data_IF_966519196400
#
_entry.id   IF_966519196400
#
_cell.length_a   1.000
_cell.length_b   1.000
_cell.length_c   1.000
_cell.angle_alpha   90.00
_cell.angle_beta   90.00
_cell.angle_gamma   90.00
#
_symmetry.space_group_name_H-M   'P 1'
#
loop_
_entity.id
_entity.type
_entity.pdbx_description
1 polymer ?
#
# COMPACT_ATOMS: atom_id res chain seq x y z
N UNK A 1 -22.92 -6.78 10.48
CA UNK A 1 -21.02 -6.53 11.47
C UNK A 1 -21.29 -4.92 11.51
N UNK A 2 -21.58 -4.71 13.12
CA UNK A 2 -21.17 -3.87 13.52
C UNK A 2 -20.16 -3.51 14.78
N UNK A 3 -19.08 -3.88 14.36
CA UNK A 3 -17.58 -3.31 15.36
C UNK A 3 -17.19 -2.31 14.79
N UNK A 4 -17.18 -1.35 15.44
CA UNK A 4 -16.78 0.44 14.68
C UNK A 4 -17.47 1.36 15.71
N UNK A 5 -16.54 1.49 16.59
CA UNK A 5 -16.81 2.68 17.52
C UNK A 5 -15.83 3.41 17.02
N UNK A 6 -16.24 4.76 16.67
CA UNK A 6 -15.09 5.80 16.33
C UNK A 6 -14.92 6.44 17.55
N UNK A 7 -14.13 5.73 18.69
CA UNK A 7 -13.97 6.79 19.79
C UNK A 7 -12.11 7.28 20.12
N UNK A 8 -11.80 7.97 19.14
CA UNK A 8 -10.65 8.48 19.07
C UNK A 8 -11.15 10.03 19.12
N UNK A 9 -10.83 10.81 20.38
CA UNK A 9 -10.68 12.12 21.00
C UNK A 9 -9.63 12.92 19.87
N UNK A 10 -9.95 13.72 19.50
CA UNK A 10 -8.88 14.62 18.93
C UNK A 10 -8.01 15.35 19.77
N UNK A 11 -6.96 14.58 20.06
CA UNK A 11 -5.91 15.69 21.04
C UNK A 11 -5.09 16.31 20.10
N UNK A 12 -5.72 17.48 20.32
CA UNK A 12 -4.94 19.00 19.51
C UNK A 12 -3.41 18.78 19.88
N UNK A 13 -3.19 17.47 18.66
CA UNK A 13 -1.42 17.55 18.44
C UNK A 13 -0.90 18.88 17.83
N UNK A 14 -0.29 19.79 18.65
CA UNK A 14 0.58 20.94 18.13
C UNK A 14 1.42 20.76 17.14
N UNK A 15 1.25 21.65 15.93
CA UNK A 15 2.50 21.13 15.28
C UNK A 15 3.80 21.46 15.29
N UNK A 16 4.48 20.12 15.70
CA UNK A 16 6.00 19.90 15.94
C UNK A 16 6.32 20.56 14.75
N UNK A 17 7.24 21.78 14.84
CA UNK A 17 7.68 22.37 13.96
C UNK A 17 9.31 21.48 14.03
N UNK A 18 9.22 20.49 12.77
CA UNK A 18 10.31 19.65 12.50
C UNK A 18 11.76 20.57 12.55
N UNK A 19 12.39 20.37 13.12
CA UNK A 19 14.03 20.77 13.50
C UNK A 19 14.04 20.78 11.87
N UNK A 20 15.30 21.48 10.86
CA UNK A 20 15.72 20.84 10.12
C UNK A 20 16.83 19.70 10.48
N UNK A 21 16.56 18.93 9.60
CA UNK A 21 17.79 17.58 10.34
C UNK A 21 18.88 18.10 9.36
N UNK A 22 19.78 18.14 10.63
CA UNK A 22 21.39 18.61 10.57
C UNK A 22 21.99 17.50 9.09
N UNK A 23 22.33 18.25 8.23
CA UNK A 23 22.89 17.81 6.89
C UNK A 23 24.27 17.02 7.84
N UNK A 24 24.39 15.89 8.09
CA UNK A 24 25.36 14.54 8.33
C UNK A 24 25.84 14.16 7.51
N UNK A 25 26.80 14.80 7.28
CA UNK A 25 28.12 13.57 6.29
C UNK A 25 27.48 12.72 5.64
N UNK A 26 27.28 12.43 4.26
CA UNK A 26 26.37 11.68 3.78
C UNK A 26 27.80 10.33 3.80
N UNK A 27 27.05 9.17 4.93
CA UNK A 27 28.10 7.88 5.06
C UNK A 27 28.76 7.63 4.07
N UNK A 28 29.77 7.07 3.79
CA UNK A 28 30.51 6.89 2.58
C UNK A 28 29.82 5.05 2.23
N UNK A 29 29.44 4.99 1.27
CA UNK A 29 28.34 3.90 0.86
C UNK A 29 29.54 2.71 0.81
N UNK A 30 29.43 1.33 1.07
CA UNK A 30 30.34 0.69 0.85
C UNK A 30 30.53 0.16 -0.95
N UNK A 31 31.60 -0.26 -1.33
CA UNK A 31 31.32 -0.08 -3.22
C UNK A 31 30.76 -0.93 -3.78
N UNK A 32 30.15 -0.82 -4.75
CA UNK A 32 29.31 -1.61 -5.44
C UNK A 32 29.08 -3.10 -5.51
N UNK A 33 30.17 -3.49 -5.50
CA UNK A 33 29.88 -5.05 -5.49
C UNK A 33 30.06 -5.73 -4.09
N UNK A 34 29.81 -4.80 -3.00
CA UNK A 34 29.29 -5.43 -1.98
C UNK A 34 27.90 -5.24 -1.19
N UNK A 35 27.29 -4.61 -2.46
CA UNK A 35 26.14 -4.67 -2.49
C UNK A 35 25.12 -6.07 -2.86
N UNK A 36 24.19 -6.95 -3.07
CA UNK A 36 23.57 -8.08 -2.63
C UNK A 36 22.10 -7.50 -3.73
N UNK A 37 21.74 -8.21 -4.81
CA UNK A 37 20.48 -7.87 -5.66
C UNK A 37 19.42 -8.94 -4.67
N UNK A 38 18.45 -7.87 -3.58
CA UNK A 38 17.57 -8.88 -3.23
C UNK A 38 16.55 -9.87 -3.57
N UNK A 39 15.93 -8.03 -3.97
CA UNK A 39 14.26 -8.28 -4.74
C UNK A 39 14.04 -6.89 -5.79
N UNK A 40 13.18 -7.01 -6.64
CA UNK A 40 12.87 -5.80 -7.42
C UNK A 40 11.07 -5.44 -7.02
N UNK A 41 10.46 -4.53 -7.25
CA UNK A 41 8.96 -4.14 -7.43
C UNK A 41 9.11 -3.68 -8.97
N UNK A 42 8.24 -2.75 -9.58
CA UNK A 42 7.81 -2.50 -10.39
C UNK A 42 8.39 -0.73 -10.56
N UNK A 43 9.11 -0.07 -9.68
CA UNK A 43 9.60 1.02 -9.34
C UNK A 43 10.61 0.74 -8.96
N UNK A 44 11.45 0.32 -8.00
CA UNK A 44 12.49 -0.41 -7.01
C UNK A 44 13.02 -1.29 -6.95
N UNK A 45 14.32 -1.43 -6.94
CA UNK A 45 15.41 -2.15 -6.47
C UNK A 45 16.07 -2.49 -5.19
N UNK A 46 15.87 -3.50 -4.80
CA UNK A 46 16.22 -3.63 -3.14
C UNK A 46 17.89 -4.18 -3.11
N UNK A 47 18.72 -3.75 -3.00
CA UNK A 47 19.73 -4.69 -2.52
C UNK A 47 20.49 -4.47 -0.83
N UNK A 48 20.83 -5.16 -0.77
CA UNK A 48 21.35 -5.61 0.59
C UNK A 48 22.83 -5.61 0.90
N UNK A 49 23.88 -4.52 1.80
CA UNK A 49 24.78 -5.51 1.95
C UNK A 49 25.58 -6.27 2.79
N UNK A 50 26.15 -6.82 2.65
CA UNK A 50 27.36 -8.35 3.42
C UNK A 50 27.20 -7.84 5.14
N UNK A 51 27.21 -8.73 5.74
CA UNK A 51 26.88 -8.71 7.33
C UNK A 51 27.83 -8.59 8.22
N UNK A 52 29.39 -8.11 7.04
CA UNK A 52 30.47 -7.39 8.24
C UNK A 52 30.55 -5.96 8.54
N UNK A 53 28.97 -5.07 8.21
CA UNK A 53 28.88 -3.55 8.68
C UNK A 53 27.56 -3.83 8.72
N UNK A 54 26.99 -2.84 9.95
CA UNK A 54 25.52 -2.57 10.21
C UNK A 54 24.65 -2.67 8.97
N UNK A 55 23.83 -3.92 8.44
CA UNK A 55 23.09 -4.62 7.84
C UNK A 55 22.18 -3.24 7.46
N UNK A 56 22.64 -2.66 6.19
CA UNK A 56 21.79 -1.50 5.72
C UNK A 56 21.07 -2.59 4.16
N UNK A 57 20.01 -1.62 3.79
CA UNK A 57 19.24 -2.02 2.32
C UNK A 57 19.29 -0.52 1.66
N UNK A 58 19.75 -0.77 0.70
CA UNK A 58 19.94 0.53 -0.49
C UNK A 58 18.71 -0.09 -1.25
N UNK A 59 17.65 1.00 -1.44
CA UNK A 59 16.68 1.50 -2.09
C UNK A 59 16.83 2.21 -3.14
N UNK A 60 17.06 1.60 -4.68
CA UNK A 60 17.44 2.50 -5.88
C UNK A 60 16.12 2.42 -6.67
N UNK A 61 15.44 3.51 -7.03
CA UNK A 61 14.39 3.46 -8.44
C UNK A 61 14.89 3.43 -9.76
N UNK A 62 14.26 1.93 -10.10
CA UNK A 62 13.87 2.12 -11.38
C UNK A 62 13.50 2.67 -12.29
N UNK A 63 13.99 2.98 -13.76
CA UNK A 63 13.12 3.69 -14.49
C UNK A 63 12.21 2.43 -15.57
N UNK A 64 11.18 2.82 -15.91
CA UNK A 64 10.68 1.42 -17.23
C UNK A 64 10.97 2.16 -18.28
N UNK A 65 11.21 1.68 -19.04
CA UNK A 65 11.65 1.57 -20.71
C UNK A 65 10.65 2.26 -21.16
N UNK A 66 9.51 2.78 -20.84
CA UNK A 66 8.92 3.83 -21.42
C UNK A 66 8.58 5.00 -21.02
N UNK A 67 9.10 5.73 -22.20
CA UNK A 67 9.19 7.77 -21.59
C UNK A 67 8.30 7.67 -20.99
N UNK A 68 8.00 8.24 -19.53
CA UNK A 68 7.27 8.29 -18.75
C UNK A 68 7.75 9.09 -17.46
N UNK A 69 7.36 10.47 -17.04
CA UNK A 69 7.33 11.19 -16.20
C UNK A 69 8.54 11.66 -15.74
N UNK A 70 8.98 13.06 -14.97
CA UNK A 70 9.85 13.16 -15.05
C UNK A 70 10.28 12.37 -13.45
N UNK A 71 11.90 11.78 -13.15
CA UNK A 71 12.18 11.34 -12.01
C UNK A 71 12.03 12.40 -10.78
N UNK A 72 10.78 12.05 -10.00
CA UNK A 72 10.48 12.79 -9.09
C UNK A 72 12.16 12.52 -8.07
N UNK A 73 12.12 13.75 -7.56
CA UNK A 73 13.18 13.49 -6.15
C UNK A 73 12.84 13.06 -5.41
N UNK A 74 14.12 11.78 -4.96
CA UNK A 74 13.40 11.16 -3.79
C UNK A 74 13.56 12.68 -2.43
N UNK A 75 12.54 12.65 -2.26
CA UNK A 75 12.29 13.30 -0.63
C UNK A 75 12.10 12.55 0.33
N UNK A 76 12.39 13.00 1.32
CA UNK A 76 12.42 12.62 2.61
C UNK A 76 10.62 12.72 3.67
N UNK A 77 9.71 12.93 2.10
CA UNK A 77 8.30 12.76 1.82
C UNK A 77 7.52 11.62 1.91
N UNK A 78 8.16 10.56 1.29
CA UNK A 78 7.55 9.42 1.06
C UNK A 78 7.20 8.64 2.58
N UNK A 79 7.56 9.04 3.61
CA UNK A 79 6.78 8.50 4.95
C UNK A 79 5.90 9.87 5.73
N UNK A 80 5.98 10.52 4.86
CA UNK A 80 5.47 11.85 5.64
C UNK A 80 4.06 11.88 5.40
N UNK A 81 3.07 10.93 4.49
CA UNK A 81 1.95 10.87 4.36
C UNK A 81 1.46 9.84 5.71
N UNK A 82 2.34 8.85 6.12
CA UNK A 82 2.20 7.94 7.38
C UNK A 82 2.20 8.51 8.65
N UNK A 83 3.41 9.46 8.71
CA UNK A 83 3.66 10.13 10.02
C UNK A 83 2.35 10.43 11.35
N UNK A 84 1.36 10.93 10.87
CA UNK A 84 0.49 11.10 11.71
C UNK A 84 -0.03 10.09 12.48
N UNK A 85 -0.44 8.85 11.77
CA UNK A 85 -0.98 7.66 12.43
C UNK A 85 0.13 6.57 12.77
N UNK A 86 1.01 6.52 12.18
CA UNK A 86 2.55 5.44 12.15
C UNK A 86 3.67 5.90 12.70
N UNK A 87 3.76 6.95 13.16
CA UNK A 87 5.30 7.64 13.12
C UNK A 87 6.52 6.23 14.05
N UNK A 88 5.34 5.34 14.77
CA UNK A 88 6.11 4.39 15.70
C UNK A 88 6.65 3.37 14.68
N UNK A 89 5.78 2.81 13.74
CA UNK A 89 6.06 1.75 12.62
C UNK A 89 6.62 2.62 11.26
N UNK A 90 7.23 4.01 11.01
CA UNK A 90 8.29 4.18 10.01
C UNK A 90 9.38 3.62 10.27
N UNK A 91 9.80 3.06 8.97
CA UNK A 91 11.59 2.43 9.27
C UNK A 91 11.77 3.90 9.25
N UNK A 92 13.04 4.23 9.71
CA UNK A 92 13.92 5.77 9.36
C UNK A 92 14.94 5.09 8.01
N UNK A 93 14.98 6.22 7.74
CA UNK A 93 16.07 6.30 6.32
C UNK A 93 16.63 7.65 6.03
N UNK A 94 18.18 7.23 5.48
CA UNK A 94 18.68 8.43 4.93
C UNK A 94 18.67 8.64 3.56
N UNK A 95 18.25 9.53 2.87
CA UNK A 95 18.56 10.12 1.10
C UNK A 95 20.27 9.99 0.94
N UNK A 96 20.98 9.04 0.07
CA UNK A 96 21.98 9.16 0.17
C UNK A 96 21.91 9.77 -2.00
N UNK A 97 23.10 10.85 -1.90
CA UNK A 97 23.61 10.70 -3.16
C UNK A 97 24.95 9.34 -3.70
N UNK A 98 24.19 9.35 -5.04
CA UNK A 98 24.94 8.30 -6.13
C UNK A 98 25.87 9.13 -7.26
N UNK A 99 26.94 8.94 -7.67
CA UNK A 99 27.63 9.10 -8.53
C UNK A 99 26.99 8.36 -9.84
N UNK A 100 27.03 8.90 -11.05
CA UNK A 100 26.62 8.15 -12.14
C UNK A 100 27.37 6.84 -12.87
N UNK A 101 28.55 7.03 -12.27
CA UNK A 101 29.97 5.70 -12.06
C UNK A 101 29.49 4.37 -11.24
N UNK A 102 28.65 4.55 -9.96
CA UNK A 102 28.76 3.91 -9.20
C UNK A 102 27.13 3.37 -9.28
N UNK A 103 26.37 3.91 -9.81
CA UNK A 103 25.05 3.32 -10.11
C UNK A 103 25.20 2.65 -11.12
N UNK A 104 26.32 2.95 -12.13
CA UNK A 104 26.64 1.77 -13.51
C UNK A 104 27.20 0.74 -13.39
N UNK A 105 28.40 0.50 -12.58
CA UNK A 105 28.45 -0.40 -11.68
C UNK A 105 27.71 -1.31 -10.81
N UNK A 106 26.55 -0.69 -10.29
CA UNK A 106 25.90 -1.16 -9.11
C UNK A 106 24.79 -1.77 -10.07
N UNK A 107 24.43 -1.71 -11.30
CA UNK A 107 23.71 -1.59 -12.26
C UNK A 107 24.11 -3.29 -13.32
N UNK A 108 25.60 -3.23 -13.58
CA UNK A 108 26.12 -4.00 -13.94
C UNK A 108 26.74 -5.05 -13.23
N UNK A 109 26.99 -4.82 -11.77
CA UNK A 109 26.75 -6.26 -10.68
C UNK A 109 25.59 -6.80 -10.60
N UNK A 110 24.10 -6.03 -10.50
CA UNK A 110 22.98 -6.23 -10.11
C UNK A 110 22.00 -7.30 -11.37
N UNK A 111 22.56 -7.03 -12.60
CA UNK A 111 22.00 -7.43 -14.05
C UNK A 111 21.35 -8.99 -13.95
N UNK A 112 23.04 -9.22 -13.85
CA UNK A 112 22.97 -11.18 -13.66
C UNK A 112 21.76 -11.76 -12.77
N UNK A 113 21.51 -11.53 -11.69
CA UNK A 113 20.33 -11.72 -10.50
C UNK A 113 18.99 -10.93 -10.99
N UNK A 114 19.18 -10.27 -11.87
CA UNK A 114 17.56 -9.68 -12.17
C UNK A 114 16.69 -10.56 -12.79
N UNK A 115 15.41 -11.16 -12.89
CA UNK A 115 14.68 -11.20 -13.38
C UNK A 115 14.23 -11.19 -14.85
N UNK A 116 14.33 -12.11 -15.62
CA UNK A 116 14.22 -12.17 -17.35
C UNK A 116 13.31 -10.50 -17.64
N UNK A 117 11.60 -11.21 -16.76
CA UNK A 117 10.78 -9.95 -17.68
C UNK A 117 11.05 -8.62 -16.80
N UNK A 118 11.87 -8.42 -15.42
CA UNK A 118 12.35 -7.23 -15.19
C UNK A 118 13.19 -6.51 -16.05
N UNK A 119 14.54 -7.13 -15.86
CA UNK A 119 15.29 -6.94 -16.85
C UNK A 119 14.76 -5.86 -18.11
N UNK A 120 14.06 -6.79 -19.28
CA UNK A 120 12.83 -6.28 -20.05
C UNK A 120 12.18 -5.16 -20.21
N UNK A 121 11.52 -4.82 -18.90
CA UNK A 121 10.85 -3.95 -18.73
C UNK A 121 11.17 -2.94 -17.94
N UNK A 122 12.64 -2.81 -17.55
CA UNK A 122 13.17 -1.44 -16.65
C UNK A 122 14.43 -1.46 -16.30
N UNK A 123 15.35 -0.66 -16.50
CA UNK A 123 16.83 -0.24 -15.98
C UNK A 123 17.05 0.30 -15.24
N UNK A 124 18.25 0.61 -14.23
CA UNK A 124 18.46 1.65 -13.45
C UNK A 124 18.96 2.50 -13.80
N UNK A 125 18.78 4.05 -13.78
CA UNK A 125 18.63 4.96 -14.74
C UNK A 125 19.71 5.61 -13.89
N UNK A 126 21.38 6.39 -14.71
CA UNK A 126 22.19 6.22 -13.93
C UNK A 126 21.64 8.20 -14.21
N UNK A 127 20.80 8.61 -14.17
CA UNK A 127 20.25 9.85 -14.16
C UNK A 127 19.63 9.79 -12.33
N UNK A 128 18.55 8.86 -12.27
CA UNK A 128 18.26 8.65 -10.64
C UNK A 128 20.22 8.90 -9.69
N UNK A 129 20.66 10.02 -9.36
CA UNK A 129 21.37 10.42 -8.26
C UNK A 129 21.17 10.04 -6.84
N UNK A 130 20.24 10.05 -6.86
CA UNK A 130 19.75 9.72 -5.00
C UNK A 130 18.94 7.67 -4.85
N UNK A 131 19.15 7.58 -3.85
CA UNK A 131 19.02 6.68 -3.30
C UNK A 131 18.22 6.80 -1.63
N UNK A 132 17.38 5.56 -1.28
CA UNK A 132 16.98 5.67 0.24
C UNK A 132 18.09 4.37 1.16
N UNK A 133 18.56 4.71 1.71
CA UNK A 133 19.06 3.76 2.63
C UNK A 133 18.26 3.56 4.13
N UNK A 134 18.06 1.69 4.27
CA UNK A 134 17.23 1.77 5.22
C UNK A 134 18.21 0.80 6.20
N UNK A 135 18.04 0.66 7.36
CA UNK A 135 18.34 -0.37 8.58
C UNK A 135 17.71 -1.71 7.47
N UNK A 136 18.47 -3.24 7.43
CA UNK A 136 18.03 -4.08 6.87
C UNK A 136 17.54 -4.82 8.21
N UNK A 137 16.01 -4.73 8.27
CA UNK A 137 15.24 -5.06 9.32
C UNK A 137 15.02 -6.71 9.11
N UNK A 138 15.92 -7.43 8.17
CA UNK A 138 15.97 -9.07 8.52
C UNK A 138 16.82 -9.62 8.86
N UNK A 139 17.76 -8.24 9.83
CA UNK A 139 18.41 -9.18 10.63
C UNK A 139 18.75 -8.35 12.00
N UNK A 140 17.42 -7.56 12.42
CA UNK A 140 16.92 -7.10 13.10
C UNK A 140 17.28 -7.77 14.67
N UNK A 141 17.37 -9.06 15.00
CA UNK A 141 17.26 -10.04 16.02
C UNK A 141 18.53 -10.79 15.70
N UNK A 142 19.27 -10.44 14.84
CA UNK A 142 20.35 -11.08 14.14
C UNK A 142 20.41 -11.80 13.48
N UNK A 143 20.92 -13.10 12.78
CA UNK A 143 20.84 -14.14 11.81
C UNK A 143 19.42 -15.23 12.15
N UNK A 144 19.23 -15.11 12.73
CA UNK A 144 18.09 -16.44 13.19
C UNK A 144 16.42 -15.48 12.91
N UNK A 145 16.95 -13.96 12.30
CA UNK A 145 15.74 -13.05 12.41
C UNK A 145 14.53 -14.03 11.23
N UNK A 146 13.63 -14.38 11.31
CA UNK A 146 12.74 -14.63 9.88
C UNK A 146 11.70 -13.41 10.25
N UNK A 147 11.91 -12.83 8.67
CA UNK A 147 11.04 -11.70 8.62
C UNK A 147 9.91 -11.81 7.55
N UNK A 148 8.78 -11.78 8.20
CA UNK A 148 6.98 -11.94 7.49
C UNK A 148 7.05 -10.57 6.72
N UNK A 149 6.40 -10.43 5.36
CA UNK A 149 6.31 -9.31 4.70
C UNK A 149 4.81 -9.22 4.60
N UNK A 150 4.02 -9.04 4.48
CA UNK A 150 2.13 -9.00 4.29
C UNK A 150 1.95 -7.45 3.31
N UNK A 151 1.20 -7.62 2.43
CA UNK A 151 0.73 -7.10 1.82
C UNK A 151 -0.99 -6.40 2.25
N UNK A 152 -1.48 -5.73 3.02
CA UNK A 152 -3.05 -5.92 3.46
C UNK A 152 -4.18 -5.56 2.36
N UNK A 153 -3.78 -4.66 1.82
CA UNK A 153 -5.14 -4.35 0.52
C UNK A 153 -5.76 -3.48 1.14
N UNK A 154 -7.33 -2.97 0.46
CA UNK A 154 -8.24 -2.34 0.64
C UNK A 154 -8.89 -2.97 1.63
N UNK A 155 -8.85 -3.01 3.02
CA UNK A 155 -10.16 -3.23 3.72
C UNK A 155 -11.21 -2.44 4.02
N UNK A 156 -11.04 -1.93 3.62
CA UNK A 156 -13.10 -0.61 3.50
C UNK A 156 -13.25 -0.77 2.61
N UNK A 157 -14.89 -1.22 2.52
CA UNK A 157 -15.80 -1.14 1.06
C UNK A 157 -15.77 0.46 0.89
N UNK A 158 -15.96 0.96 -0.46
CA UNK A 158 -16.46 1.90 -1.10
C UNK A 158 -17.67 2.55 -0.30
N UNK A 159 -18.43 3.72 -0.24
CA UNK A 159 -18.84 4.27 0.27
C UNK A 159 -19.13 5.81 -0.74
N UNK A 160 -18.66 5.87 -1.94
CA UNK A 160 -18.90 7.16 -3.00
C UNK A 160 -20.20 6.80 -3.49
N UNK A 161 -20.58 8.15 -3.88
CA UNK A 161 -22.17 8.43 -4.71
C UNK A 161 -21.71 8.50 -6.23
N UNK A 162 -20.72 8.15 -6.29
CA UNK A 162 -20.19 8.77 -8.09
C UNK A 162 -19.61 7.25 -8.41
N UNK A 163 -20.15 6.26 -7.86
CA UNK A 163 -20.25 4.77 -8.85
C UNK A 163 -21.58 4.77 -9.79
N UNK A 164 -21.37 4.68 -10.85
CA UNK A 164 -22.83 4.38 -11.81
C UNK A 164 -23.60 3.47 -11.92
N UNK A 165 -24.66 4.01 -11.26
CA UNK A 165 -25.43 2.48 -11.01
C UNK A 165 -26.10 2.03 -11.89
N UNK A 166 -25.70 1.83 -13.33
CA UNK A 166 -25.88 1.37 -14.44
C UNK A 166 -25.21 -0.18 -14.39
N UNK A 167 -23.98 0.07 -13.98
CA UNK A 167 -22.89 -0.79 -14.01
C UNK A 167 -22.84 -1.51 -12.99
N UNK A 168 -23.79 -2.81 -12.88
CA UNK A 168 -24.06 -4.03 -11.78
C UNK A 168 -22.59 -4.35 -10.96
N UNK A 169 -21.97 -4.67 -12.10
CA UNK A 169 -20.39 -4.97 -11.66
C UNK A 169 -19.95 -3.68 -10.51
N UNK A 170 -20.28 -2.53 -10.63
CA UNK A 170 -19.29 -1.46 -10.16
C UNK A 170 -20.30 -1.24 -9.00
N UNK A 171 -21.61 -1.93 -8.26
CA UNK A 171 -22.10 -1.60 -7.19
C UNK A 171 -21.86 -2.66 -6.04
N UNK A 172 -21.07 -3.90 -6.98
CA UNK A 172 -20.01 -4.82 -5.81
C UNK A 172 -19.60 -4.19 -5.00
N UNK A 173 -18.64 -3.17 -4.96
CA UNK A 173 -17.59 -2.21 -4.81
C UNK A 173 -18.29 -1.87 -3.33
N UNK A 174 -19.35 -2.09 -3.10
CA UNK A 174 -20.35 -1.74 -1.58
C UNK A 174 -19.94 -2.98 -0.60
N UNK A 175 -20.15 -3.66 -1.10
CA UNK A 175 -20.48 -5.31 -0.71
C UNK A 175 -19.28 -5.89 -0.82
N UNK A 176 -18.17 -5.78 -1.63
CA UNK A 176 -17.46 -6.72 -1.81
C UNK A 176 -15.94 -6.27 -1.66
N UNK A 177 -14.93 -6.68 -1.19
CA UNK A 177 -13.90 -5.87 -1.13
C UNK A 177 -13.27 -5.70 -2.28
N UNK A 178 -12.13 -4.91 -3.13
CA UNK A 178 -11.75 -4.34 -4.63
C UNK A 178 -10.49 -5.68 -4.66
N UNK A 179 -10.08 -5.85 -3.36
CA UNK A 179 -9.10 -7.34 -3.50
C UNK A 179 -9.89 -8.28 -4.49
N UNK A 180 -10.98 -8.82 -3.72
CA UNK A 180 -11.70 -10.12 -4.69
C UNK A 180 -12.13 -9.79 -6.04
N UNK A 181 -12.42 -8.51 -6.49
CA UNK A 181 -13.14 -7.88 -7.66
C UNK A 181 -11.72 -8.39 -8.25
N UNK A 182 -10.40 -7.89 -8.04
CA UNK A 182 -9.27 -8.12 -9.09
C UNK A 182 -9.09 -9.57 -9.03
N UNK A 183 -8.82 -10.28 -8.11
CA UNK A 183 -8.65 -12.19 -8.36
C UNK A 183 -9.87 -12.20 -8.83
N UNK A 184 -10.95 -12.51 -8.55
CA UNK A 184 -12.28 -13.19 -9.63
C UNK A 184 -12.00 -12.61 -11.63
N UNK A 185 -11.53 -11.60 -11.37
CA UNK A 185 -11.23 -11.18 -12.95
C UNK A 185 -9.69 -11.82 -13.75
N UNK A 186 -8.97 -12.24 -12.77
CA UNK A 186 -7.57 -12.64 -13.23
C UNK A 186 -7.78 -14.24 -13.04
N UNK A 187 -8.96 -14.89 -12.15
CA UNK A 187 -8.93 -16.27 -12.22
C UNK A 187 -10.08 -16.52 -13.16
N UNK A 188 -10.52 -15.99 -14.01
CA UNK A 188 -12.09 -16.08 -15.00
C UNK A 188 -12.70 -16.47 -14.14
N UNK A 189 -13.29 -15.89 -13.03
CA UNK A 189 -14.12 -15.98 -12.47
C UNK A 189 -14.51 -17.11 -11.66
N UNK A 190 -13.25 -17.77 -11.22
CA UNK A 190 -13.51 -18.75 -10.30
C UNK A 190 -12.65 -17.69 -8.66
N UNK A 191 -13.85 -18.36 -7.49
CA UNK A 191 -12.97 -17.49 -6.83
C UNK A 191 -12.26 -18.58 -5.78
N UNK A 192 -11.41 -18.72 -5.27
CA UNK A 192 -10.55 -20.02 -4.35
C UNK A 192 -11.45 -19.94 -3.05
N UNK A 193 -11.79 -21.03 -2.24
CA UNK A 193 -12.63 -21.67 -1.56
C UNK A 193 -12.99 -20.46 -0.17
N UNK A 194 -11.52 -19.92 0.45
CA UNK A 194 -11.81 -19.40 0.90
C UNK A 194 -11.38 -18.03 0.97
N UNK A 195 -11.21 -16.75 0.44
CA UNK A 195 -10.75 -15.44 -0.82
C UNK A 195 -10.39 -14.93 0.53
N UNK A 196 -9.29 -14.44 0.89
CA UNK A 196 -8.04 -13.09 1.64
C UNK A 196 -9.60 -12.19 1.93
N UNK A 197 -9.78 -12.06 2.85
CA UNK A 197 -10.55 -10.50 3.10
C UNK A 197 -9.76 -9.71 4.46
N UNK A 198 -9.08 -8.76 3.07
CA UNK A 198 -8.50 -7.74 3.77
C UNK A 198 -8.78 -7.16 5.10
N UNK A 199 -10.33 -6.93 5.31
CA UNK A 199 -10.02 -6.58 6.56
C UNK A 199 -10.55 -7.43 8.07
N UNK A 200 -10.44 -8.55 7.70
CA UNK A 200 -9.75 -9.77 8.37
C UNK A 200 -8.28 -9.63 9.16
N UNK A 201 -7.32 -9.19 8.75
CA UNK A 201 -6.17 -8.73 8.74
C UNK A 201 -5.90 -7.88 9.36
N UNK A 202 -7.10 -6.13 9.17
CA UNK A 202 -6.65 -5.41 10.16
C UNK A 202 -7.50 -4.97 11.14
N UNK A 203 -8.14 -6.50 11.79
CA UNK A 203 -8.69 -6.56 13.01
C UNK A 203 -8.23 -6.84 14.37
N UNK A 204 -8.79 -6.77 15.64
CA UNK A 204 -8.06 -7.62 16.55
C UNK A 204 -8.64 -8.46 17.13
N UNK A 205 -8.95 -9.83 16.63
CA UNK A 205 -8.78 -10.95 16.83
C UNK A 205 -8.26 -11.87 15.94
N UNK A 206 -7.47 -12.80 16.70
CA UNK A 206 -6.29 -13.64 16.59
C UNK A 206 -6.72 -14.85 15.63
N UNK A 207 -7.36 -15.29 15.95
CA UNK A 207 -8.44 -16.04 14.90
C UNK A 207 -8.85 -15.56 13.29
N UNK A 208 -8.96 -14.52 13.38
CA UNK A 208 -9.56 -13.92 12.13
C UNK A 208 -8.61 -13.73 11.93
N UNK A 209 -7.18 -13.10 12.24
CA UNK A 209 -6.19 -12.27 11.74
C UNK A 209 -5.59 -14.01 10.89
N UNK A 210 -5.04 -14.83 11.76
CA UNK A 210 -4.79 -15.73 11.41
C UNK A 210 -4.96 -16.75 10.32
N UNK A 211 -6.36 -16.71 10.43
CA UNK A 211 -7.33 -17.06 8.87
C UNK A 211 -7.17 -16.34 7.69
N UNK A 212 -6.73 -14.94 8.20
CA UNK A 212 -6.63 -14.22 6.67
C UNK A 212 -5.03 -14.37 6.16
N UNK A 213 -3.94 -14.60 7.35
CA UNK A 213 -2.80 -15.56 6.68
C UNK A 213 -3.08 -16.35 5.98
N UNK A 214 -3.54 -17.20 6.42
CA UNK A 214 -3.91 -19.21 5.72
C UNK A 214 -4.32 -18.50 4.80
N UNK A 215 -5.35 -17.84 4.48
CA UNK A 215 -6.07 -17.47 3.16
C UNK A 215 -5.06 -16.95 2.32
N UNK A 216 -3.98 -16.01 2.50
CA UNK A 216 -3.28 -15.27 1.94
C UNK A 216 -1.59 -16.55 1.18
N UNK A 217 -1.63 -17.44 2.20
CA UNK A 217 -0.89 -18.68 1.68
C UNK A 217 -1.21 -19.46 0.70
N UNK A 218 -3.02 -19.70 1.04
CA UNK A 218 -3.68 -20.45 -0.16
C UNK A 218 -3.51 -19.84 -1.45
N UNK A 219 -3.75 -18.25 -1.45
CA UNK A 219 -4.14 -18.05 -2.52
C UNK A 219 -2.52 -17.39 -3.62
N UNK A 220 -1.71 -17.83 -3.36
CA UNK A 220 -0.57 -17.99 -3.71
C UNK A 220 -0.11 -16.52 -3.93
N UNK A 221 -0.54 -15.72 -3.53
CA UNK A 221 -0.38 -14.17 -4.04
C UNK A 221 0.74 -13.41 -3.53
N UNK A 222 1.27 -12.48 -4.59
CA UNK A 222 2.40 -11.38 -4.21
C UNK A 222 1.87 -10.58 -2.63
N UNK A 223 1.00 -11.10 -1.62
CA UNK A 223 0.49 -10.44 -1.10
C UNK A 223 1.05 -10.94 0.61
N UNK A 224 1.79 -12.34 0.64
CA UNK A 224 2.71 -12.93 1.52
C UNK A 224 3.63 -13.11 0.81
N UNK A 225 4.96 -12.88 2.14
CA UNK A 225 6.53 -13.24 1.77
C UNK A 225 6.81 -13.55 3.11
N UNK A 226 8.21 -14.84 3.37
CA UNK A 226 8.72 -14.94 4.64
C UNK A 226 10.00 -14.81 3.85
N UNK A 227 11.39 -14.27 4.75
CA UNK A 227 12.53 -14.48 4.37
C UNK A 227 13.23 -14.54 5.32
N UNK A 228 14.36 -15.34 5.38
CA UNK A 228 15.18 -15.87 6.59
C UNK A 228 16.18 -15.48 6.09
N UNK A 229 17.15 -14.32 7.02
CA UNK A 229 18.52 -14.54 6.82
C UNK A 229 18.54 -13.34 5.66
N UNK A 230 17.48 -12.43 5.50
CA UNK A 230 17.96 -11.65 4.07
C UNK A 230 17.21 -12.15 3.24
N UNK A 231 16.70 -13.50 2.87
CA UNK A 231 16.83 -14.53 1.71
C UNK A 231 15.07 -14.48 1.84
N UNK A 232 14.52 -15.08 0.74
CA UNK A 232 13.05 -15.23 0.42
C UNK A 232 13.31 -16.99 0.43
N UNK A 233 12.08 -16.99 1.25
CA UNK A 233 11.83 -18.67 1.61
C UNK A 233 10.39 -19.21 1.70
N UNK A 234 10.12 -20.41 1.59
CA UNK A 234 8.16 -20.85 1.30
C UNK A 234 7.97 -20.95 2.84
N UNK A 235 6.82 -19.91 2.15
CA UNK A 235 5.84 -19.73 3.56
C UNK A 235 5.07 -20.46 4.04
N UNK A 236 5.39 -21.74 3.43
CA UNK A 236 4.80 -22.76 3.77
C UNK A 236 5.41 -24.12 5.04
N UNK A 237 6.94 -23.69 5.28
CA UNK A 237 7.51 -23.84 5.84
C UNK A 237 8.33 -23.00 7.33
N UNK A 238 6.90 -22.48 7.19
CA UNK A 238 7.41 -21.04 8.25
C UNK A 238 6.08 -20.95 9.36
N UNK A 239 5.23 -21.89 9.24
CA UNK A 239 3.77 -21.66 10.25
C UNK A 239 3.62 -21.16 11.37
N UNK A 240 4.99 -21.71 12.10
CA UNK A 240 4.67 -21.27 13.43
C UNK A 240 5.17 -19.11 13.48
N UNK A 241 6.03 -19.03 12.67
CA UNK A 241 6.22 -17.82 12.17
C UNK A 241 4.55 -17.20 12.21
N UNK A 242 4.32 -17.73 10.95
CA UNK A 242 3.35 -17.01 10.54
C UNK A 242 1.94 -16.65 11.74
N UNK A 243 1.89 -17.87 12.70
CA UNK A 243 0.75 -17.81 13.88
C UNK A 243 1.15 -16.44 15.08
N UNK A 244 2.81 -16.36 14.90
CA UNK A 244 3.72 -15.77 15.74
C UNK A 244 3.16 -14.39 14.82
N UNK A 245 3.18 -14.13 14.01
CA UNK A 245 2.69 -12.44 13.07
C UNK A 245 1.32 -11.81 13.42
N UNK A 246 0.21 -12.86 13.02
CA UNK A 246 -0.57 -12.80 14.00
C UNK A 246 -1.09 -12.64 14.71
N UNK A 247 -0.68 -13.16 15.72
CA UNK A 247 -0.67 -12.54 17.55
C UNK A 247 0.23 -11.01 17.69
N UNK A 248 1.45 -10.90 16.78
CA UNK A 248 2.22 -10.10 17.03
C UNK A 248 1.32 -8.50 16.47
N UNK A 249 0.64 -8.47 15.15
CA UNK A 249 -0.74 -7.67 14.84
C UNK A 249 -1.40 -7.50 15.38
N UNK A 250 -2.23 -8.46 16.68
CA UNK A 250 -3.38 -8.24 17.55
C UNK A 250 -2.65 -7.31 18.52
N UNK A 251 -1.85 -7.84 18.96
CA UNK A 251 -0.66 -6.90 20.43
C UNK A 251 -0.54 -6.06 19.73
N UNK A 252 -0.09 -5.50 18.81
CA UNK A 252 0.14 -4.17 18.27
C UNK A 252 -0.49 -3.74 17.43
N UNK A 253 -1.80 -3.78 17.53
CA UNK A 253 -3.02 -3.49 16.86
C UNK A 253 -2.67 -2.03 16.73
N UNK A 254 -2.20 -1.07 16.91
CA UNK A 254 -2.09 0.42 16.38
C UNK A 254 -1.86 0.53 15.23
N UNK A 255 -0.52 -0.57 14.84
CA UNK A 255 -0.06 -0.53 13.72
C UNK A 255 -1.27 -0.36 12.30
N UNK A 256 -2.05 -1.95 12.44
CA UNK A 256 -3.31 -2.10 11.98
C UNK A 256 -4.28 -1.16 11.76
N UNK A 257 -4.55 -0.06 13.00
CA UNK A 257 -5.56 0.80 13.16
C UNK A 257 -5.19 2.00 12.08
N UNK A 258 -3.80 2.41 12.17
CA UNK A 258 -3.39 3.59 11.93
C UNK A 258 -3.34 3.43 9.89
N UNK A 259 -2.99 2.14 9.70
CA UNK A 259 -3.46 1.83 8.51
C UNK A 259 -5.07 1.97 7.99
N UNK A 260 -5.44 1.08 8.52
CA UNK A 260 -7.17 1.51 8.63
C UNK A 260 -7.94 3.19 8.39
N UNK A 261 -6.67 3.95 9.70
CA UNK A 261 -7.34 5.16 9.57
C UNK A 261 -6.68 6.32 8.45
N UNK A 262 -5.83 5.58 7.60
CA UNK A 262 -5.79 6.38 6.46
C UNK A 262 -6.28 5.67 5.30
N UNK A 263 -6.32 4.51 5.13
CA UNK A 263 -7.96 4.01 4.57
C UNK A 263 -8.80 5.05 4.44
N UNK A 264 -9.10 5.54 5.26
CA UNK A 264 -10.46 5.75 5.83
C UNK A 264 -10.83 6.76 5.31
N UNK A 265 -10.16 7.96 4.66
CA UNK A 265 -9.19 8.85 3.82
C UNK A 265 -10.86 8.68 2.52
N UNK A 266 -10.49 7.58 1.79
CA UNK A 266 -11.01 7.31 0.98
C UNK A 266 -12.85 7.43 0.70
N UNK A 267 -12.71 8.39 0.67
CA UNK A 267 -13.99 8.65 0.73
C UNK A 267 -15.13 8.85 -0.89
N UNK A 268 -14.04 8.72 -1.68
CA UNK A 268 -14.12 8.83 -3.44
C UNK A 268 -13.67 7.17 -3.56
N UNK A 269 -14.54 6.85 -4.89
CA UNK A 269 -13.74 5.46 -5.59
C UNK A 269 -12.64 6.05 -6.82
N UNK A 270 -12.16 4.97 -7.60
CA UNK A 270 -11.53 5.34 -8.51
C UNK A 270 -12.16 6.39 -9.85
N UNK A 271 -13.26 6.71 -9.58
CA UNK A 271 -14.05 6.70 -11.28
C UNK A 271 -14.71 8.44 -10.69
N UNK A 272 -15.38 8.37 -9.04
CA UNK A 272 -15.35 9.71 -8.51
C UNK A 272 -13.62 10.44 -8.75
N UNK A 273 -13.00 9.71 -8.44
CA UNK A 273 -11.45 10.56 -8.30
C UNK A 273 -11.46 11.14 -9.90
N UNK A 274 -11.38 10.49 -10.43
CA UNK A 274 -11.43 11.34 -12.44
C UNK A 274 -12.39 12.37 -12.41
N UNK A 275 -13.76 12.00 -11.90
CA UNK A 275 -14.80 13.12 -12.13
C UNK A 275 -13.79 14.61 -11.76
N UNK A 276 -13.78 14.61 -10.40
CA UNK A 276 -12.80 15.43 -9.90
C UNK A 276 -11.89 15.95 -9.74
N UNK A 277 -11.22 14.77 -10.68
CA UNK A 277 -9.75 15.67 -11.00
C UNK A 277 -9.61 16.35 -12.21
N UNK A 278 -10.72 16.02 -13.00
CA UNK A 278 -11.32 16.45 -14.04
C UNK A 278 -11.56 17.95 -13.84
N UNK A 279 -12.80 18.43 -13.12
CA UNK A 279 -13.30 19.23 -12.35
C UNK A 279 -11.67 20.02 -12.55
N UNK A 280 -11.13 19.73 -11.42
CA UNK A 280 -10.14 20.62 -10.97
C UNK A 280 -8.92 20.76 -12.13
N UNK A 281 -8.90 20.41 -13.18
CA UNK A 281 -8.04 20.74 -14.21
C UNK A 281 -8.76 21.69 -14.58
N UNK A 282 -10.26 21.46 -14.94
CA UNK A 282 -10.66 22.43 -15.86
C UNK A 282 -10.74 23.90 -15.21
N UNK A 283 -10.63 24.16 -13.88
CA UNK A 283 -10.86 25.12 -12.82
C UNK A 283 -9.22 26.00 -12.94
N UNK A 284 -8.17 25.29 -13.17
CA UNK A 284 -6.88 26.06 -12.37
C UNK A 284 -5.98 25.49 -13.35
N UNK A 285 -6.14 24.46 -14.36
CA UNK A 285 -4.87 24.03 -15.26
C UNK A 285 -4.21 22.63 -14.56
N UNK A 286 -3.84 21.58 -15.61
CA UNK A 286 -3.62 20.67 -14.78
C UNK A 286 -2.04 20.44 -14.55
N UNK A 287 -0.60 21.67 -14.52
CA UNK A 287 0.22 21.73 -13.89
C UNK A 287 0.01 22.13 -12.51
N UNK A 288 -1.19 23.33 -12.25
CA UNK A 288 -1.41 23.82 -11.07
C UNK A 288 -2.06 22.79 -10.31
N UNK A 289 -3.06 22.15 -10.41
CA UNK A 289 -3.68 21.21 -10.06
C UNK A 289 -2.62 20.27 -9.36
N UNK A 290 -1.87 19.70 -10.05
CA UNK A 290 -1.24 18.71 -9.59
C UNK A 290 -0.05 19.48 -8.56
N UNK A 291 0.43 20.50 -8.48
CA UNK A 291 1.04 21.47 -7.89
C UNK A 291 0.21 21.53 -6.09
N UNK A 292 -1.05 21.97 -6.27
CA UNK A 292 -1.78 22.01 -5.21
C UNK A 292 -2.32 20.76 -4.80
N UNK A 293 -2.44 19.91 -5.33
CA UNK A 293 -2.24 18.19 -5.03
C UNK A 293 -1.48 17.71 -4.13
N UNK A 294 -0.22 18.20 -4.53
CA UNK A 294 1.31 17.50 -3.79
C UNK A 294 1.47 18.82 -2.58
N UNK A 295 1.11 20.01 -2.43
CA UNK A 295 0.89 20.38 -1.16
C UNK A 295 0.25 20.13 -0.44
N UNK A 296 -1.17 19.97 -0.66
CA UNK A 296 -2.06 19.29 0.00
C UNK A 296 -1.88 17.82 0.64
N UNK A 297 -1.05 16.98 -0.18
CA UNK A 297 -1.08 15.59 0.32
C UNK A 297 -0.51 15.42 1.46
N UNK A 298 0.16 16.39 2.65
CA UNK A 298 1.02 15.84 3.95
C UNK A 298 -0.15 16.63 4.98
N UNK A 299 -1.06 17.45 4.78
CA UNK A 299 -1.85 18.08 5.63
C UNK A 299 -3.53 17.60 5.50
N UNK A 300 -4.21 17.34 6.69
CA UNK A 300 -5.10 16.77 7.05
C UNK A 300 -6.30 17.91 7.14
N UNK A 301 -7.81 17.88 6.43
CA UNK A 301 -8.39 18.84 5.97
C UNK A 301 -10.16 18.07 6.47
N UNK A 302 -10.73 18.86 6.96
CA UNK A 302 -12.27 18.72 7.09
C UNK A 302 -12.45 19.08 6.10
N UNK A 303 -13.70 18.23 5.26
CA UNK A 303 -13.99 18.00 4.13
C UNK A 303 -15.32 18.98 4.22
N UNK A 304 -16.11 19.97 3.76
CA UNK A 304 -17.38 20.46 3.86
C UNK A 304 -17.72 19.66 2.78
N UNK A 305 -19.78 19.31 2.97
CA UNK A 305 -20.40 18.98 1.94
C UNK A 305 -20.22 17.23 1.78
N UNK A 306 -19.41 16.62 2.35
CA UNK A 306 -19.18 15.39 2.41
C UNK A 306 -20.28 14.36 1.87
N UNK A 307 -21.49 14.54 2.31
CA UNK A 307 -23.08 14.10 2.31
C UNK A 307 -23.17 14.36 1.01
N UNK A 308 -23.23 14.90 0.28
CA UNK A 308 -23.77 15.48 -1.32
C UNK A 308 -22.95 14.62 -1.67
N UNK A 309 -21.28 13.93 -1.95
CA UNK A 309 -20.56 12.66 -2.75
C UNK A 309 -20.29 11.31 -2.10
N UNK A 310 -20.66 11.50 -0.61
CA UNK A 310 -20.65 9.85 -0.24
C UNK A 310 -21.24 9.75 0.82
N UNK A 311 -21.84 8.16 0.61
CA UNK A 311 -22.98 8.04 1.93
C UNK A 311 -22.11 7.79 2.55
N UNK A 312 -22.82 7.69 4.20
CA UNK A 312 -21.91 7.74 5.40
C UNK A 312 -21.61 5.89 6.02
N UNK A 313 -21.88 5.25 5.03
CA UNK A 313 -21.28 3.48 4.92
C UNK A 313 -21.56 2.73 3.66
N UNK A 314 -20.84 1.58 3.59
CA UNK A 314 -20.79 0.99 2.30
C UNK A 314 -22.52 0.12 2.41
N UNK A 315 -22.76 -0.10 3.66
CA UNK A 315 -24.19 -0.71 3.43
C UNK A 315 -25.53 0.32 3.48
N UNK A 316 -25.27 1.62 3.66
CA UNK A 316 -26.51 2.77 3.22
C UNK A 316 -25.79 3.10 1.97
N UNK A 317 -24.67 2.78 1.20
CA UNK A 317 -24.67 2.99 -0.34
C UNK A 317 -25.25 1.98 -1.03
N UNK A 318 -24.98 0.76 -0.45
CA UNK A 318 -25.93 -0.94 -1.12
C UNK A 318 -27.03 -0.69 -1.27
N UNK A 319 -27.86 -0.46 -0.34
CA UNK A 319 -29.65 0.07 -0.03
C UNK A 319 -30.06 1.15 -1.08
N UNK A 320 -29.60 2.49 -1.43
CA UNK A 320 -29.75 3.10 -1.61
C UNK A 320 -29.30 4.05 -2.55
N UNK A 321 -28.56 3.42 -3.15
CA UNK A 321 -27.66 4.20 -4.33
C UNK A 321 -28.56 4.01 -5.83
N UNK A 322 -28.91 5.14 -6.29
CA UNK A 322 -29.60 4.95 -7.62
C UNK A 322 -29.22 5.63 -8.49
N UNK A 323 -29.63 6.71 -9.94
CA UNK A 323 -29.41 7.09 -10.67
C UNK A 323 -29.84 8.43 -9.96
N UNK A 324 -30.66 9.07 -9.36
CA UNK A 324 -31.13 10.00 -8.69
C UNK A 324 -29.65 10.69 -7.53
N UNK A 325 -29.28 9.82 -7.19
CA UNK A 325 -28.15 9.60 -5.90
C UNK A 325 -26.77 10.19 -6.75
N UNK A 326 -26.96 9.17 -7.66
CA UNK A 326 -25.69 9.38 -8.55
C UNK A 326 -25.90 10.51 -9.50
N UNK A 327 -26.49 11.16 -10.45
CA UNK A 327 -27.05 12.10 -11.04
C UNK A 327 -26.64 13.87 -10.13
N UNK A 328 -27.12 13.68 -8.99
CA UNK A 328 -26.86 14.54 -8.02
C UNK A 328 -25.75 14.63 -7.37
N UNK A 329 -25.33 13.60 -6.78
CA UNK A 329 -23.47 13.66 -6.91
C UNK A 329 -22.37 14.13 -7.81
N UNK A 330 -22.37 13.94 -8.75
CA UNK A 330 -22.22 14.41 -10.43
C UNK A 330 -22.24 15.35 -10.26
N UNK A 331 -23.50 16.35 -10.70
CA UNK A 331 -23.71 17.49 -10.24
C UNK A 331 -22.61 18.49 -8.94
N UNK A 332 -22.80 17.71 -7.87
CA UNK A 332 -21.94 18.41 -6.55
C UNK A 332 -20.98 18.56 -6.96
N UNK A 333 -19.95 17.34 -7.45
CA UNK A 333 -18.67 17.20 -7.46
C UNK A 333 -18.17 18.17 -8.60
N UNK A 334 -18.53 18.36 -9.68
CA UNK A 334 -18.22 19.37 -10.61
C UNK A 334 -18.73 20.72 -10.21
N UNK A 335 -19.28 20.93 -9.05
CA UNK A 335 -19.58 22.36 -8.40
C UNK A 335 -18.28 22.50 -6.96
N UNK A 336 -17.80 21.28 -6.89
CA UNK A 336 -17.17 21.67 -5.27
C UNK A 336 -16.18 22.71 -5.72
N UNK A 337 -15.71 23.63 -4.67
CA UNK A 337 -14.69 24.77 -4.23
C UNK A 337 -13.21 24.01 -4.95
N UNK A 338 -12.19 24.65 -5.36
CA UNK A 338 -10.77 24.24 -5.80
C UNK A 338 -10.29 23.40 -4.43
N UNK A 339 -10.46 23.84 -3.14
CA UNK A 339 -9.90 23.51 -1.76
C UNK A 339 -10.43 22.04 -1.59
N UNK A 340 -11.24 22.33 -1.88
CA UNK A 340 -12.29 20.86 -1.39
C UNK A 340 -12.21 19.50 -2.27
N UNK A 341 -11.86 19.89 -3.81
CA UNK A 341 -11.65 19.03 -4.63
C UNK A 341 -10.42 18.70 -4.70
N UNK A 342 -9.30 19.50 -3.81
CA UNK A 342 -8.00 19.20 -3.32
C UNK A 342 -7.43 18.56 -2.43
N UNK A 343 -8.78 18.98 -1.12
CA UNK A 343 -8.84 17.23 0.09
C UNK A 343 -9.14 16.19 -0.45
N UNK A 344 -9.98 16.22 -1.33
CA UNK A 344 -10.93 14.80 -1.66
C UNK A 344 -10.05 14.02 -2.50
N UNK A 345 -9.27 14.75 -3.20
CA UNK A 345 -7.96 13.72 -4.06
C UNK A 345 -6.95 13.79 -3.13
N UNK A 346 -6.01 14.08 -2.44
CA UNK A 346 -5.24 14.06 -1.63
C UNK A 346 -5.85 13.19 -0.40
N UNK A 347 -6.92 13.33 -0.02
CA UNK A 347 -7.47 11.70 0.84
C UNK A 347 -7.22 10.27 0.62
N UNK A 348 -7.66 10.55 -0.88
CA UNK A 348 -7.68 9.39 -2.11
C UNK A 348 -6.33 8.82 -2.47
N UNK A 349 -5.39 9.66 -2.67
CA UNK A 349 -3.95 9.19 -3.08
C UNK A 349 -3.18 8.76 -1.88
N UNK A 350 -3.87 9.40 -0.44
CA UNK A 350 -3.04 8.83 0.93
C UNK A 350 -3.86 7.32 0.71
N UNK A 351 -4.98 7.17 0.93
CA UNK A 351 -5.52 5.85 0.78
C UNK A 351 -5.14 5.26 -0.05
N UNK A 352 -4.45 5.40 -0.98
CA UNK A 352 -4.31 4.78 -2.05
C UNK A 352 -2.69 4.07 -1.70
N UNK A 353 -1.66 5.08 -1.03
CA UNK A 353 -0.45 4.76 -0.95
C UNK A 353 -1.16 3.64 0.39
N UNK A 354 -2.07 3.37 1.05
CA UNK A 354 -2.12 2.40 2.37
C UNK A 354 -2.83 1.41 2.28
N UNK A 355 -3.39 1.47 0.54
CA UNK A 355 -4.00 0.17 0.03
C UNK A 355 -2.85 -0.57 -0.43
N UNK A 356 -1.40 -0.29 -0.86
CA UNK A 356 -0.76 -0.93 -1.49
C UNK A 356 0.79 -0.41 -0.60
N UNK A 357 0.84 -0.27 0.57
CA UNK A 357 2.03 -0.45 1.68
C UNK A 357 1.99 -1.93 1.92
N UNK A 358 3.06 -2.25 2.50
CA UNK A 358 3.59 -3.73 3.43
C UNK A 358 3.67 -3.39 4.80
N UNK A 359 3.11 -4.20 5.26
CA UNK A 359 3.95 -4.89 7.15
C UNK A 359 4.85 -5.75 6.92
N UNK A 360 5.95 -5.10 7.72
CA UNK A 360 7.00 -6.11 7.45
C UNK A 360 6.89 -6.33 9.06
N UNK A 361 7.20 -7.70 9.61
CA UNK A 361 7.39 -8.37 10.72
C UNK A 361 8.61 -9.24 10.77
N UNK A 362 9.48 -8.62 11.49
CA UNK A 362 10.47 -9.25 11.90
C UNK A 362 10.37 -10.38 13.05
N UNK A 363 10.28 -11.26 13.44
CA UNK A 363 10.56 -12.33 14.47
C UNK A 363 11.32 -13.30 14.98
N UNK A 364 11.74 -13.94 16.02
CA UNK A 364 12.90 -14.15 16.84
C UNK A 364 12.60 -14.79 17.98
N UNK A 365 12.97 -16.50 18.01
CA UNK A 365 12.61 -16.79 19.57
C UNK A 365 13.05 -15.72 20.45
N UNK A 366 12.35 -15.73 21.88
CA UNK A 366 12.81 -15.19 22.53
C UNK A 366 14.05 -15.07 23.59
N UNK A 367 14.30 -16.44 23.21
CA UNK A 367 15.17 -16.85 23.84
C UNK A 367 16.98 -17.19 22.90
N UNK A 368 16.61 -16.52 21.87
CA UNK A 368 17.83 -15.91 20.39
C UNK A 368 18.00 -14.76 20.15
N UNK A 369 17.72 -14.05 20.95
CA UNK A 369 17.64 -13.05 20.77
C UNK A 369 19.25 -11.98 21.63
N UNK A 370 19.29 -11.56 20.44
CA UNK A 370 21.22 -11.21 21.03
C UNK A 370 20.89 -9.52 21.44
N UNK A 371 20.36 -9.34 21.13
CA UNK A 371 19.44 -7.42 21.09
C UNK A 371 18.46 -7.59 21.65
N UNK A 372 18.03 -6.78 23.07
CA UNK A 372 15.92 -6.68 22.83
C UNK A 372 16.47 -4.98 22.33
N UNK A 373 15.35 -4.55 21.76
CA UNK A 373 14.68 -3.37 21.75
C UNK A 373 13.78 -3.00 22.51
N UNK A 374 13.59 -1.67 22.86
CA UNK A 374 12.64 -0.90 23.91
C UNK A 374 11.19 -1.27 23.19
N UNK A 375 11.07 -1.79 22.65
CA UNK A 375 9.79 -1.19 21.13
C UNK A 375 9.39 -2.74 20.61
N UNK A 376 10.37 -3.87 21.07
CA UNK A 376 9.60 -5.42 21.29
C UNK A 376 8.60 -5.97 21.77
N UNK A 377 7.83 -6.63 21.24
CA UNK A 377 6.70 -7.30 21.93
C UNK A 377 6.56 -8.36 21.65
N UNK A 378 6.74 -9.14 23.39
CA UNK A 378 6.42 -10.74 23.03
C UNK A 378 5.76 -11.37 22.57
N UNK A 379 5.04 -12.13 22.15
CA UNK A 379 4.19 -13.24 21.81
C UNK A 379 4.18 -14.79 22.23
N UNK A 380 3.30 -15.41 22.55
CA UNK A 380 3.17 -16.26 23.05
C UNK A 380 2.44 -17.54 22.27
N UNK A 381 3.18 -18.54 21.01
CA UNK A 381 2.20 -19.44 20.46
C UNK A 381 2.60 -20.69 20.68
N UNK A 382 2.26 -21.29 21.10
CA UNK A 382 2.38 -23.21 21.29
C UNK A 382 2.88 -23.21 22.23
N UNK A 383 3.50 -22.74 23.31
CA UNK A 383 4.15 -22.51 24.24
C UNK A 383 5.84 -22.04 23.78
N UNK A 384 5.89 -21.61 22.85
CA UNK A 384 6.92 -20.90 22.45
C UNK A 384 6.74 -19.27 22.20
N UNK A 385 7.38 -18.45 22.92
CA UNK A 385 8.04 -17.31 23.28
C UNK A 385 8.62 -16.62 22.11
N UNK A 386 8.06 -15.82 21.44
CA UNK A 386 8.35 -15.05 19.99
C UNK A 386 8.74 -13.41 20.40
N UNK A 387 9.92 -12.75 20.33
CA UNK A 387 10.35 -11.58 19.83
C UNK A 387 9.50 -11.15 18.68
N UNK A 388 9.06 -9.38 18.42
CA UNK A 388 8.48 -9.89 17.21
C UNK A 388 8.59 -7.95 17.06
N UNK A 389 8.65 -7.57 16.12
CA UNK A 389 8.96 -6.48 15.56
C UNK A 389 8.07 -5.57 13.97
N UNK A 390 7.36 -4.59 14.58
CA UNK A 390 6.71 -4.25 13.10
C UNK A 390 7.08 -3.15 12.74
N UNK A 391 6.67 -2.93 11.27
CA UNK A 391 7.24 -1.79 10.61
C UNK A 391 6.01 -1.20 9.48
N UNK A 392 5.90 -0.34 8.90
CA UNK A 392 5.03 -0.37 7.46
C UNK A 392 6.40 0.28 6.44
N UNK A 393 5.89 -0.16 5.56
CA UNK A 393 7.06 0.11 3.85
C UNK A 393 6.12 0.27 3.03
N UNK A 394 6.72 0.41 1.89
CA UNK A 394 6.31 1.08 0.77
C UNK A 394 4.90 2.43 0.85
N UNK A 395 5.79 3.11 1.64
CA UNK A 395 4.86 4.22 1.85
C UNK A 395 4.50 5.45 0.96
N UNK A 396 4.85 5.60 -0.54
CA UNK A 396 5.65 5.77 -1.37
C UNK A 396 4.34 6.77 -1.97
N UNK A 397 4.23 8.41 -2.32
CA UNK A 397 2.97 8.87 -2.76
C UNK A 397 2.56 8.31 -4.39
N UNK A 398 1.20 8.34 -4.35
CA UNK A 398 0.63 7.50 -5.77
C UNK A 398 0.69 9.08 -6.13
N UNK A 399 1.22 8.78 -8.25
CA UNK A 399 1.19 10.04 -9.17
C UNK A 399 -0.26 10.20 -9.60
N UNK A 400 -0.22 11.34 -8.88
CA UNK A 400 -1.46 12.09 -10.05
C UNK A 400 -2.26 11.20 -11.33
N UNK A 401 -1.18 11.55 -12.27
CA UNK A 401 -1.30 10.71 -13.73
C UNK A 401 -2.03 9.57 -13.55
N UNK A 402 -1.60 8.60 -12.51
CA UNK A 402 -3.00 7.52 -12.08
C UNK A 402 -4.33 7.33 -12.46
N UNK A 403 -4.49 8.93 -11.66
CA UNK A 403 -5.94 9.29 -11.32
C UNK A 403 -6.89 9.04 -13.43
N UNK A 404 -5.90 9.78 -14.25
CA UNK A 404 -6.65 10.14 -15.44
C UNK A 404 -6.78 8.82 -16.66
N UNK A 405 -5.26 8.23 -15.89
CA UNK A 405 -4.70 7.18 -16.72
C UNK A 405 -5.28 5.56 -16.98
N UNK A 406 -4.85 5.56 -15.47
CA UNK A 406 -4.67 3.72 -14.77
C UNK A 406 -6.55 3.36 -14.54
N UNK A 407 -6.85 4.18 -13.59
CA UNK A 407 -7.60 4.12 -12.34
C UNK A 407 -8.79 3.78 -13.40
N UNK A 408 -9.42 5.23 -13.67
CA UNK A 408 -10.24 5.24 -14.24
C UNK A 408 -10.53 4.66 -15.65
N UNK A 409 -9.54 3.86 -16.41
CA UNK A 409 -9.70 2.86 -17.32
C UNK A 409 -9.67 1.59 -17.30
N UNK A 410 -9.09 1.44 -15.96
CA UNK A 410 -9.16 -0.37 -15.49
C UNK A 410 -10.51 -0.24 -14.90
N UNK A 411 -11.31 0.56 -14.47
CA UNK A 411 -12.92 0.04 -14.17
C UNK A 411 -13.66 -0.24 -14.90
N UNK A 412 -13.23 0.81 -15.88
CA UNK A 412 -14.49 0.68 -17.36
C UNK A 412 -14.25 -0.88 -17.96
N UNK A 413 -12.70 -0.82 -18.08
CA UNK A 413 -12.87 -2.40 -18.67
C UNK A 413 -13.16 -3.54 -17.94
N UNK A 414 -13.24 -3.85 -16.66
CA UNK A 414 -13.67 -4.02 -15.62
C UNK A 414 -15.42 -4.24 -15.64
N UNK A 415 -15.87 -2.97 -16.14
CA UNK A 415 -17.51 -3.23 -16.20
C UNK A 415 -17.48 -4.00 -17.10
N UNK A 416 -16.88 -3.76 -18.29
CA UNK A 416 -16.94 -4.33 -19.63
C UNK A 416 -17.11 -5.54 -19.37
N UNK A 417 -16.00 -6.27 -19.15
CA UNK A 417 -15.80 -7.38 -18.81
C UNK A 417 -17.03 -8.48 -18.19
N UNK A 418 -17.40 -7.65 -16.98
CA UNK A 418 -18.39 -8.52 -16.35
C UNK A 418 -19.84 -8.61 -16.89
N UNK A 419 -19.69 -7.45 -17.55
CA UNK A 419 -21.13 -7.68 -18.22
C UNK A 419 -21.11 -8.72 -19.55
N UNK A 420 -20.02 -8.87 -19.69
CA UNK A 420 -20.11 -10.05 -21.06
C UNK A 420 -19.96 -11.46 -20.03
N UNK A 421 -19.43 -11.74 -18.72
CA UNK A 421 -19.75 -12.92 -18.33
C UNK A 421 -21.30 -13.41 -17.81
N UNK A 422 -22.09 -12.16 -17.29
CA UNK A 422 -23.09 -12.50 -17.16
C UNK A 422 -23.99 -12.81 -18.20
N UNK A 423 -23.89 -11.60 -19.70
CA UNK A 423 -24.49 -12.19 -20.46
C UNK A 423 -24.37 -13.81 -21.30
N UNK A 424 -23.22 -14.14 -21.24
CA UNK A 424 -22.72 -15.31 -21.53
C UNK A 424 -23.42 -16.64 -20.86
N UNK A 425 -23.26 -16.33 -19.40
CA UNK A 425 -24.40 -17.43 -18.75
C UNK A 425 -25.51 -17.33 -18.25
N UNK A 426 -26.33 -16.37 -18.81
CA UNK A 426 -27.47 -16.03 -19.50
C UNK A 426 -28.10 -17.09 -20.38
N UNK A 427 -27.25 -17.32 -21.39
CA UNK A 427 -27.68 -18.17 -22.45
C UNK A 427 -27.72 -19.90 -22.51
N UNK A 428 -26.95 -19.69 -20.92
CA UNK A 428 -26.66 -21.39 -21.37
C UNK A 428 -27.81 -22.44 -20.22
N UNK A 429 -28.52 -21.61 -19.92
CA UNK A 429 -30.15 -21.89 -19.63
C UNK A 429 -31.39 -22.42 -20.25
N UNK A 430 -31.20 -21.80 -21.77
CA UNK A 430 -32.39 -22.38 -22.74
C UNK A 430 -31.92 -23.19 -23.62
N UNK A 431 -31.26 -24.70 -23.38
CA UNK A 431 -31.05 -26.10 -23.84
C UNK A 431 -31.25 -26.90 -23.13
N UNK A 432 -33.00 -27.25 -22.24
CA UNK A 432 -33.10 -27.73 -21.50
C UNK A 432 -34.30 -27.79 -21.89
N UNK A 433 -35.01 -28.38 -22.65
CA UNK A 433 -36.49 -29.02 -22.75
C UNK A 433 -36.31 -30.16 -23.48
#
# INVERSE_FOLDING_TARGET
MSCFRPGLSERQLSPHKSRPFPLLLSPSLPPPHHWHYRIEGAQKIVFSNAPNHPPNVLLLSAVKNHPAAPLQPLTNLSQALFRRHLSPYLLPHHIVSLTPAYIKHLSQHATPFRPPHRRAASHISPHNRAASLFPDVAFHFGPNTTLVEIKPKAALLSRSRLIPPHVASALKKYTTPPYHIKNYLMLNGSLPHRPYIPSHLLCDDIPTVSSAISSLLTDNSRGLRVFRAGEPCNPEHHLSELRAAAHAIVIDNACAQGIVAIQSADLIDNMGAEIIMRHLIRRVGEQQATKLLRKSLYTYHAIPHLDEITYKSSQQAAQLHDDAQYNSAVKAARTLPVTTAVHLLSGFLQAAAAKDCSIMIALCKANEVKHTTPDCIIVEVQGVQWAAKLWVIDTDEKHTAKILGKWGVDDRKRASMLGSIISSSSGASQHIT
#
